data_IF_191047855614
#
_entry.id   IF_191047855614
#
_cell.length_a   1.000
_cell.length_b   1.000
_cell.length_c   1.000
_cell.angle_alpha   90.00
_cell.angle_beta   90.00
_cell.angle_gamma   90.00
#
_symmetry.space_group_name_H-M   'P 1'
#
loop_
_entity.id
_entity.type
_entity.pdbx_description
1 polymer ?
#
# COMPACT_ATOMS: atom_id res chain seq x y z
N UNK A 1 -0.30 4.37 15.21
CA UNK A 1 0.47 3.60 14.04
C UNK A 1 -0.88 3.43 12.59
N UNK A 2 -0.44 3.63 11.92
CA UNK A 2 -1.38 3.20 10.78
C UNK A 2 -1.57 0.86 10.80
N UNK A 3 -2.01 1.01 10.50
CA UNK A 3 -2.70 -0.70 10.52
C UNK A 3 -3.00 -0.98 8.95
N UNK A 4 -1.77 -1.75 8.36
CA UNK A 4 -1.90 -2.26 6.87
C UNK A 4 -2.51 -3.83 7.05
N UNK A 5 -3.48 -3.94 6.16
CA UNK A 5 -3.92 -4.93 6.10
C UNK A 5 -3.56 -5.73 4.30
N UNK A 6 -2.65 -6.96 4.26
CA UNK A 6 -3.02 -7.58 2.98
C UNK A 6 -4.03 -8.80 2.59
N UNK A 7 -4.94 -7.74 2.21
CA UNK A 7 -5.90 -8.82 1.69
C UNK A 7 -6.69 -7.89 0.71
N UNK A 8 -7.51 -8.68 0.26
CA UNK A 8 -9.39 -7.49 -0.34
C UNK A 8 -9.95 -6.92 0.58
N UNK A 9 -10.23 -6.11 0.38
CA UNK A 9 -11.16 -5.49 1.05
C UNK A 9 -12.76 -5.70 0.66
N UNK A 10 -13.48 -6.04 1.86
CA UNK A 10 -14.46 -6.81 1.59
C UNK A 10 -15.67 -5.84 0.53
N UNK A 11 -16.66 -6.24 -0.63
CA UNK A 11 -17.14 -5.57 -1.10
C UNK A 11 -18.08 -4.44 -1.29
N UNK A 12 -18.33 -4.47 0.24
CA UNK A 12 -18.89 -3.09 0.66
C UNK A 12 -18.10 -2.34 1.52
N UNK A 13 -16.95 -2.60 1.60
CA UNK A 13 -15.74 -1.51 2.11
C UNK A 13 -15.19 -0.98 0.79
N UNK A 14 -15.03 -1.70 0.10
CA UNK A 14 -14.08 -1.10 -1.37
C UNK A 14 -14.69 0.12 -1.68
N UNK A 15 -16.12 0.84 -1.44
CA UNK A 15 -16.19 1.54 -2.05
C UNK A 15 -15.61 3.01 -1.05
N UNK A 16 -15.18 3.18 0.08
CA UNK A 16 -14.54 3.59 0.91
C UNK A 16 -12.76 3.95 0.97
N UNK A 17 -12.32 3.21 -0.53
CA UNK A 17 -11.06 3.19 -0.54
C UNK A 17 -10.83 4.06 -1.92
N UNK A 18 -9.85 5.04 -2.22
CA UNK A 18 -9.14 4.93 -3.40
C UNK A 18 -8.24 3.69 -4.12
N UNK A 19 -8.38 3.37 -5.40
CA UNK A 19 -7.70 2.53 -5.95
C UNK A 19 -6.38 2.64 -6.47
N UNK A 20 -5.37 1.73 -6.68
CA UNK A 20 -4.47 2.18 -7.15
C UNK A 20 -4.03 0.92 -7.87
N UNK A 21 -3.50 0.37 -9.52
CA UNK A 21 -3.61 -0.67 -9.94
C UNK A 21 -2.22 -0.68 -10.47
N UNK A 22 -1.37 -1.92 -10.41
CA UNK A 22 0.29 -1.60 -10.90
C UNK A 22 0.24 -3.10 -11.17
N UNK A 23 0.54 -3.23 -11.92
CA UNK A 23 0.27 -4.30 -13.03
C UNK A 23 -0.80 -5.63 -12.41
N UNK A 24 0.11 -6.72 -11.74
CA UNK A 24 -1.19 -7.28 -10.89
C UNK A 24 -1.44 -7.22 -9.23
N UNK A 25 -0.94 -5.90 -8.77
CA UNK A 25 -1.12 -5.18 -7.44
C UNK A 25 -2.08 -4.41 -7.57
N UNK A 26 -3.02 -4.80 -6.71
CA UNK A 26 -3.97 -3.30 -6.28
C UNK A 26 -3.71 -3.09 -4.72
N UNK A 27 -3.96 -1.79 -4.94
CA UNK A 27 -3.37 -0.94 -3.64
C UNK A 27 -4.64 -0.22 -3.42
N UNK A 28 -5.09 -0.35 -2.16
CA UNK A 28 -6.86 0.09 -1.62
C UNK A 28 -6.37 1.16 -0.18
N UNK A 29 -6.47 2.31 -0.71
CA UNK A 29 -6.19 3.21 0.86
C UNK A 29 -7.35 4.34 0.69
N UNK A 30 -7.22 4.87 1.90
CA UNK A 30 -8.07 6.14 2.11
C UNK A 30 -8.04 7.14 1.47
N UNK A 31 -9.07 7.94 1.40
CA UNK A 31 -9.26 9.02 0.24
C UNK A 31 -8.30 9.89 1.14
N UNK A 32 -8.10 10.23 2.75
CA UNK A 32 -7.34 11.30 3.44
C UNK A 32 -6.26 10.81 3.24
N UNK A 33 -5.69 9.97 2.14
CA UNK A 33 -3.84 9.47 2.26
C UNK A 33 -3.93 10.47 1.57
N UNK A 34 -3.16 11.41 1.44
CA UNK A 34 -2.63 12.57 0.74
C UNK A 34 -1.08 11.67 -0.34
N UNK A 35 -1.35 11.87 -1.61
CA UNK A 35 0.32 11.24 -2.11
C UNK A 35 0.85 12.65 -2.41
N UNK A 36 1.96 12.86 -1.79
CA UNK A 36 2.21 14.15 -2.17
C UNK A 36 3.47 13.82 -3.96
N UNK A 37 3.18 14.92 -4.44
CA UNK A 37 3.86 14.77 -6.15
C UNK A 37 5.15 15.38 -5.93
N UNK A 38 5.66 14.48 -7.01
CA UNK A 38 7.32 13.77 -7.09
C UNK A 38 7.94 12.59 -5.65
N UNK A 39 6.59 11.55 -5.70
CA UNK A 39 6.60 10.29 -5.15
C UNK A 39 5.81 9.78 -5.81
N UNK A 40 6.06 8.99 -7.23
CA UNK A 40 5.42 8.52 -8.13
C UNK A 40 4.72 7.28 -7.70
N UNK A 41 5.45 6.91 -6.88
CA UNK A 41 5.02 5.27 -6.70
C UNK A 41 5.16 5.23 -4.82
N UNK A 42 4.51 3.97 -4.37
CA UNK A 42 5.17 3.42 -3.13
C UNK A 42 5.77 2.04 -3.38
N UNK A 43 7.45 2.30 -3.25
CA UNK A 43 7.41 0.83 -3.07
C UNK A 43 7.77 0.25 -1.89
N UNK A 44 7.32 -0.84 -2.58
CA UNK A 44 7.10 -2.28 -1.41
C UNK A 44 8.44 -3.12 -1.27
N UNK A 45 9.54 -3.40 -0.46
CA UNK A 45 9.98 -4.13 -0.03
C UNK A 45 9.83 -5.17 0.88
N UNK A 46 9.86 -6.53 0.64
CA UNK A 46 9.93 -7.81 1.58
C UNK A 46 11.30 -7.25 2.71
N UNK A 47 11.25 -7.00 3.50
CA UNK A 47 12.33 -7.31 4.47
C UNK A 47 12.33 -8.77 5.11
N UNK A 48 13.42 -9.41 5.50
CA UNK A 48 13.87 -10.61 6.41
C UNK A 48 14.90 -10.93 7.56
N UNK A 49 14.52 -10.79 8.53
CA UNK A 49 15.16 -10.94 9.58
C UNK A 49 15.48 -12.24 10.03
N UNK A 50 16.46 -13.31 9.97
CA UNK A 50 16.10 -14.54 10.82
C UNK A 50 14.61 -15.31 10.23
N UNK A 51 13.98 -15.43 10.83
CA UNK A 51 12.67 -16.13 10.68
C UNK A 51 11.32 -15.25 10.64
N UNK A 52 11.53 -14.03 11.11
CA UNK A 52 10.57 -12.68 10.78
C UNK A 52 11.05 -11.88 9.23
N UNK A 53 9.64 -12.45 8.80
CA UNK A 53 9.39 -11.55 7.25
C UNK A 53 8.24 -10.61 7.67
N UNK A 54 8.79 -9.22 6.78
CA UNK A 54 7.43 -7.94 6.85
C UNK A 54 7.73 -7.33 5.43
N UNK A 55 7.00 -6.64 5.33
CA UNK A 55 6.61 -5.76 4.34
C UNK A 55 7.02 -4.37 4.55
N UNK A 56 8.10 -3.41 4.04
CA UNK A 56 8.40 -1.91 4.31
C UNK A 56 8.08 -1.46 2.99
N UNK A 57 7.17 -0.57 3.89
CA UNK A 57 6.75 0.51 2.46
C UNK A 57 7.53 1.91 2.73
N UNK A 58 8.04 2.07 1.61
CA UNK A 58 9.00 3.17 1.02
C UNK A 58 8.23 4.39 -0.14
N UNK A 59 8.31 5.63 0.39
CA UNK A 59 7.93 6.64 -0.77
C UNK A 59 8.86 6.29 -1.81
N UNK A 60 8.63 5.87 -3.37
CA UNK A 60 9.68 6.14 -4.64
C UNK A 60 9.78 7.57 -5.11
N UNK A 61 10.60 7.93 -5.12
CA UNK A 61 11.00 8.96 -5.69
C UNK A 61 11.45 8.96 -7.43
N UNK A 62 11.31 8.98 -7.79
CA UNK A 62 12.30 9.06 -9.45
C UNK A 62 13.82 9.26 -9.25
#
# INVERSE_FOLDING_TARGET
MPKIFIREPLANEKIRFQVIEIGTIKIFYSSRLTIKDGHPGIKIKLKKLLFYKWLELEGQTE
#
